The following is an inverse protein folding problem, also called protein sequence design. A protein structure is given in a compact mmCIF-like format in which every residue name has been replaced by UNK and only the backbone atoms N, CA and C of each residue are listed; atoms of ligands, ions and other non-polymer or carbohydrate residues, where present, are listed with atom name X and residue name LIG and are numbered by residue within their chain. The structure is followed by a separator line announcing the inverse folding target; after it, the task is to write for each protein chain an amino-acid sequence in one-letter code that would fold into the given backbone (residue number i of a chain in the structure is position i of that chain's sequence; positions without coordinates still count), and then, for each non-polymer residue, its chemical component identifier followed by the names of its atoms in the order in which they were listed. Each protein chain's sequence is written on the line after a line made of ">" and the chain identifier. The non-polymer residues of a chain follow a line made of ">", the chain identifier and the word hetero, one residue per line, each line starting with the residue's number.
data_IF_022395269402
#
_entry.id   IF_022395269402
#
_cell.length_a   1.000
_cell.length_b   1.000
_cell.length_c   1.000
_cell.angle_alpha   90.00
_cell.angle_beta   90.00
_cell.angle_gamma   90.00
#
_symmetry.space_group_name_H-M   'P 1'
#
loop_
_entity.id
_entity.type
_entity.pdbx_description
1 polymer ?
#
# COMPACT_ATOMS: atom_id res chain seq x y z
N UNK A 1 -31.91 -11.09 -16.63
CA UNK A 1 -30.61 -10.41 -15.97
C UNK A 1 -29.76 -10.33 -16.90
N UNK A 2 -28.83 -9.85 -17.36
CA UNK A 2 -27.90 -9.91 -18.29
C UNK A 2 -27.03 -10.94 -17.65
N UNK A 3 -26.55 -12.17 -18.42
CA UNK A 3 -25.21 -13.60 -17.92
C UNK A 3 -24.21 -12.73 -17.26
N UNK A 4 -23.52 -11.29 -17.65
CA UNK A 4 -22.56 -10.69 -17.21
C UNK A 4 -22.57 -10.34 -15.35
N UNK A 5 -24.18 -9.78 -15.41
CA UNK A 5 -24.18 -9.50 -14.08
C UNK A 5 -24.89 -10.54 -13.23
N UNK A 6 -25.25 -11.99 -13.83
CA UNK A 6 -25.62 -12.76 -12.50
C UNK A 6 -23.63 -13.17 -11.93
N UNK A 7 -22.76 -13.45 -13.15
CA UNK A 7 -21.41 -13.34 -12.83
C UNK A 7 -20.37 -12.49 -11.66
N UNK A 8 -21.14 -11.01 -12.03
CA UNK A 8 -20.15 -10.08 -11.36
C UNK A 8 -21.18 -10.61 -9.96
N UNK A 9 -22.27 -10.80 -9.66
CA UNK A 9 -22.95 -11.05 -7.96
C UNK A 9 -22.64 -12.17 -7.45
N UNK A 10 -22.48 -13.33 -8.36
CA UNK A 10 -21.72 -14.64 -7.68
C UNK A 10 -20.08 -13.98 -7.51
N UNK A 11 -19.54 -13.36 -7.77
CA UNK A 11 -18.11 -12.93 -8.01
C UNK A 11 -18.09 -12.08 -6.29
N UNK A 12 -18.83 -11.49 -6.71
CA UNK A 12 -18.97 -10.58 -5.20
C UNK A 12 -19.77 -10.84 -3.94
N UNK A 13 -20.62 -12.03 -4.28
CA UNK A 13 -20.93 -13.14 -3.12
C UNK A 13 -19.89 -13.83 -2.26
N UNK A 14 -19.11 -14.34 -3.74
CA UNK A 14 -17.77 -15.01 -2.85
C UNK A 14 -16.93 -14.56 -2.09
N UNK A 15 -16.85 -13.47 -2.11
CA UNK A 15 -15.87 -12.48 -1.19
C UNK A 15 -16.71 -12.14 0.19
N UNK A 16 -18.19 -11.58 0.12
CA UNK A 16 -18.53 -11.50 1.34
C UNK A 16 -18.86 -12.55 2.18
N UNK A 17 -19.13 -13.91 1.23
CA UNK A 17 -19.06 -15.45 1.95
C UNK A 17 -17.80 -15.50 3.01
N UNK A 18 -16.86 -15.20 2.00
CA UNK A 18 -15.20 -15.53 2.32
C UNK A 18 -15.65 -14.52 4.13
N UNK A 19 -15.82 -12.87 3.63
CA UNK A 19 -15.46 -12.44 4.59
C UNK A 19 -16.24 -13.16 6.45
N UNK A 20 -17.79 -13.23 5.94
CA UNK A 20 -18.65 -13.93 6.97
C UNK A 20 -18.19 -14.98 7.64
N UNK A 21 -17.38 -16.08 6.76
CA UNK A 21 -16.94 -17.40 7.20
C UNK A 21 -15.67 -17.06 7.85
N UNK A 22 -14.99 -16.24 7.63
CA UNK A 22 -13.42 -15.93 8.14
C UNK A 22 -14.14 -14.52 9.59
N UNK A 23 -14.73 -14.36 9.68
CA UNK A 23 -15.22 -13.18 10.63
C UNK A 23 -16.04 -14.30 11.83
N UNK A 24 -16.82 -15.06 11.37
CA UNK A 24 -17.80 -16.01 12.09
C UNK A 24 -16.18 -17.05 12.71
N UNK A 25 -15.58 -17.50 12.40
CA UNK A 25 -14.15 -18.19 12.99
C UNK A 25 -13.58 -17.60 13.78
N UNK A 26 -13.02 -16.22 13.46
CA UNK A 26 -12.54 -15.16 14.48
C UNK A 26 -12.94 -14.45 15.74
N UNK A 27 -14.02 -14.08 15.12
CA UNK A 27 -14.86 -13.14 16.03
C UNK A 27 -14.04 -11.86 16.74
N UNK A 28 -13.14 -11.29 15.84
CA UNK A 28 -12.08 -10.37 16.18
C UNK A 28 -11.59 -9.80 15.16
N UNK A 29 -11.50 -8.42 14.56
CA UNK A 29 -11.38 -8.08 13.27
C UNK A 29 -9.48 -7.96 13.40
N UNK A 30 -9.24 -8.52 12.26
CA UNK A 30 -7.48 -8.69 11.99
C UNK A 30 -7.09 -8.29 10.86
N UNK A 31 -5.95 -7.71 10.86
CA UNK A 31 -5.21 -7.09 9.09
C UNK A 31 -5.99 -7.90 7.95
N UNK A 32 -5.79 -9.03 7.72
CA UNK A 32 -6.49 -10.12 6.88
C UNK A 32 -7.88 -9.55 6.71
N UNK A 33 -8.65 -9.66 7.52
CA UNK A 33 -10.31 -9.14 7.05
C UNK A 33 -10.64 -7.65 7.22
N UNK A 34 -9.82 -6.69 7.33
CA UNK A 34 -10.09 -5.46 7.05
C UNK A 34 -9.73 -5.55 5.67
N UNK A 35 -8.70 -5.64 4.79
CA UNK A 35 -8.36 -5.92 3.46
C UNK A 35 -9.26 -6.71 2.73
N UNK A 36 -9.62 -7.96 3.10
CA UNK A 36 -11.20 -8.95 2.80
C UNK A 36 -12.15 -8.19 2.76
N UNK A 37 -12.65 -7.35 4.01
CA UNK A 37 -13.85 -6.15 3.74
C UNK A 37 -13.44 -5.44 2.76
N UNK A 38 -12.07 -4.73 2.25
CA UNK A 38 -11.78 -3.68 1.36
C UNK A 38 -12.21 -4.49 -0.06
N UNK A 39 -11.58 -5.78 0.00
CA UNK A 39 -12.10 -6.53 -1.87
C UNK A 39 -13.62 -6.87 -1.85
N UNK A 40 -14.85 -7.12 -0.84
CA UNK A 40 -16.08 -6.90 -0.78
C UNK A 40 -16.32 -5.54 -0.92
N UNK A 41 -16.03 -4.88 -0.96
CA UNK A 41 -16.28 -3.24 -1.19
C UNK A 41 -15.87 -3.26 -2.42
N UNK A 42 -14.75 -3.38 -3.16
CA UNK A 42 -14.78 -3.11 -4.36
C UNK A 42 -15.26 -3.77 -5.36
N UNK A 43 -15.49 -4.83 -4.80
CA UNK A 43 -16.37 -6.38 -6.16
C UNK A 43 -17.97 -6.09 -5.99
N UNK A 44 -18.46 -5.54 -5.20
CA UNK A 44 -20.14 -5.26 -4.94
C UNK A 44 -20.15 -3.35 -5.74
N UNK A 45 -19.03 -3.22 -5.43
CA UNK A 45 -18.84 -1.44 -6.06
C UNK A 45 -18.87 -1.96 -7.57
N UNK A 46 -18.20 -2.76 -8.27
CA UNK A 46 -17.93 -3.70 -9.65
C UNK A 46 -19.28 -3.86 -10.32
N UNK A 47 -20.08 -4.24 -9.44
CA UNK A 47 -21.80 -4.27 -10.02
C UNK A 47 -22.41 -3.11 -10.59
N UNK A 48 -22.00 -2.15 -10.13
CA UNK A 48 -22.40 -0.50 -10.04
C UNK A 48 -21.72 0.16 -11.54
N UNK A 49 -20.46 0.11 -11.24
CA UNK A 49 -19.67 0.27 -12.31
C UNK A 49 -20.06 -0.61 -13.06
N UNK A 50 -20.21 -1.59 -13.64
CA UNK A 50 -20.46 -2.32 -14.99
C UNK A 50 -21.74 -1.50 -15.44
N UNK A 51 -22.52 -1.31 -14.67
CA UNK A 51 -23.89 -0.64 -14.82
C UNK A 51 -23.96 0.89 -15.79
N UNK A 52 -22.86 1.46 -14.96
CA UNK A 52 -22.07 2.84 -15.64
C UNK A 52 -21.56 2.70 -16.67
N UNK A 53 -20.83 1.92 -17.25
CA UNK A 53 -20.15 1.41 -18.33
C UNK A 53 -21.21 0.64 -19.30
N UNK A 54 -22.08 -0.03 -18.89
CA UNK A 54 -23.31 -0.15 -19.87
C UNK A 54 -23.86 0.85 -20.80
N UNK A 55 -24.19 2.18 -19.61
CA UNK A 55 -24.83 3.15 -19.77
C UNK A 55 -24.29 3.91 -20.75
N UNK A 56 -23.02 3.43 -21.02
CA UNK A 56 -21.65 4.71 -21.92
C UNK A 56 -21.48 3.69 -23.31
N UNK A 57 -22.29 2.54 -22.74
CA UNK A 57 -22.32 2.03 -24.29
C UNK A 57 -20.60 0.97 -24.39
N UNK A 58 -20.15 0.91 -23.41
CA UNK A 58 -19.01 0.26 -23.18
C UNK A 58 -19.04 -1.61 -23.18
N UNK A 59 -18.78 -2.05 -24.64
CA UNK A 59 -19.12 -3.48 -24.91
C UNK A 59 -17.85 -4.50 -23.84
N UNK A 60 -19.21 -5.14 -22.82
CA UNK A 60 -17.92 -5.53 -21.88
C UNK A 60 -18.93 -7.39 -21.82
N UNK A 61 -17.86 -8.02 -21.90
CA UNK A 61 -18.04 -9.86 -21.97
C UNK A 61 -17.55 -10.33 -20.89
N UNK A 62 -18.12 -10.26 -19.71
CA UNK A 62 -17.65 -10.63 -18.63
C UNK A 62 -18.00 -12.62 -18.68
N UNK A 63 -16.68 -12.75 -18.06
CA UNK A 63 -16.30 -14.27 -17.99
C UNK A 63 -15.92 -15.20 -16.96
N UNK A 64 -16.83 -16.28 -16.22
CA UNK A 64 -17.09 -16.66 -14.87
C UNK A 64 -15.14 -16.85 -14.43
N UNK A 65 -14.56 -17.41 -15.28
CA UNK A 65 -12.74 -17.73 -15.45
C UNK A 65 -11.87 -16.81 -14.76
N UNK A 66 -11.84 -15.96 -15.10
CA UNK A 66 -11.02 -14.35 -14.99
C UNK A 66 -10.98 -14.44 -13.12
N UNK A 67 -12.49 -14.30 -12.60
CA UNK A 67 -13.02 -14.18 -11.37
C UNK A 67 -12.80 -15.06 -10.73
N UNK A 68 -12.84 -16.41 -11.14
CA UNK A 68 -12.18 -17.95 -10.00
C UNK A 68 -10.81 -17.80 -9.81
N UNK A 69 -10.14 -16.94 -11.04
CA UNK A 69 -8.78 -16.97 -10.83
C UNK A 69 -8.42 -15.88 -9.64
N UNK A 70 -8.81 -14.86 -9.93
CA UNK A 70 -8.83 -13.96 -9.57
C UNK A 70 -9.00 -13.94 -7.75
N UNK A 71 -9.63 -14.37 -7.56
CA UNK A 71 -10.37 -14.74 -6.47
C UNK A 71 -9.71 -16.13 -5.67
N UNK A 72 -9.32 -16.99 -6.15
CA UNK A 72 -8.39 -18.19 -5.35
C UNK A 72 -7.03 -17.84 -5.28
N UNK A 73 -6.29 -17.19 -5.63
CA UNK A 73 -5.11 -15.99 -5.84
C UNK A 73 -4.84 -15.37 -4.93
N UNK A 74 -6.21 -14.34 -5.22
CA UNK A 74 -6.35 -12.76 -3.79
C UNK A 74 -6.43 -13.80 -2.09
N UNK A 75 -7.30 -14.66 -2.18
CA UNK A 75 -7.53 -15.40 -1.24
C UNK A 75 -6.42 -16.21 -0.39
N UNK A 76 -5.36 -16.75 -1.46
CA UNK A 76 -4.11 -17.37 -0.96
C UNK A 76 -3.24 -16.79 -0.67
N UNK A 77 -2.86 -15.34 -1.44
CA UNK A 77 -2.25 -14.53 -0.97
C UNK A 77 -2.69 -14.11 0.74
N UNK A 78 -3.97 -13.96 0.91
CA UNK A 78 -4.80 -13.23 1.99
C UNK A 78 -4.35 -14.25 3.41
N UNK A 79 -4.54 -15.39 2.89
CA UNK A 79 -4.88 -16.50 3.66
C UNK A 79 -3.98 -16.67 5.16
N UNK A 80 -2.71 -16.39 4.84
CA UNK A 80 -1.56 -16.32 6.48
C UNK A 80 -2.54 -14.84 7.09
N UNK A 81 -2.88 -14.00 6.25
CA UNK A 81 -3.25 -12.55 7.23
C UNK A 81 -4.56 -13.04 7.83
N UNK A 82 -5.20 -13.82 7.27
CA UNK A 82 -6.97 -14.42 7.98
C UNK A 82 -6.98 -15.32 8.93
N UNK A 83 -5.60 -16.36 8.85
CA UNK A 83 -5.57 -17.42 9.69
C UNK A 83 -5.12 -16.46 11.26
N UNK A 84 -4.42 -15.64 11.10
CA UNK A 84 -3.50 -15.67 12.52
C UNK A 84 -4.52 -14.30 13.64
N UNK A 85 -4.30 -14.22 14.47
CA UNK A 85 -4.50 -13.22 15.11
C UNK A 85 -3.74 -12.36 15.83
N UNK A 86 -3.42 -11.46 15.15
CA UNK A 86 -2.20 -10.62 15.75
C UNK A 86 -1.21 -10.49 15.98
N UNK A 87 0.16 -9.87 16.69
CA UNK A 87 1.38 -10.29 17.01
C UNK A 87 1.60 -10.45 18.80
N UNK A 88 1.86 -10.99 19.33
CA UNK A 88 2.15 -10.98 20.79
C UNK A 88 3.22 -10.45 21.29
N UNK A 89 4.48 -10.42 20.38
CA UNK A 89 5.51 -9.63 20.81
C UNK A 89 6.37 -9.51 19.52
N UNK A 90 7.41 -8.17 19.69
CA UNK A 90 7.80 -7.84 18.71
C UNK A 90 9.74 -8.29 19.29
N UNK A 91 10.31 -8.77 18.68
CA UNK A 91 11.74 -8.97 18.94
C UNK A 91 12.43 -8.43 17.91
N UNK A 92 13.23 -7.09 19.12
CA UNK A 92 14.85 -5.94 18.81
C UNK A 92 15.65 -6.15 19.36
N UNK A 93 15.83 -7.62 19.80
CA UNK A 93 16.97 -7.83 20.40
C UNK A 93 18.44 -7.52 19.41
N UNK A 94 19.49 -6.93 19.99
CA UNK A 94 20.50 -6.77 19.33
C UNK A 94 20.23 -5.68 18.50
N UNK A 95 19.04 -4.73 18.32
CA UNK A 95 18.94 -3.81 17.23
C UNK A 95 18.11 -2.67 17.91
N UNK A 96 18.03 -2.42 19.59
CA UNK A 96 17.84 -1.10 19.94
C UNK A 96 18.51 0.11 19.40
N UNK A 97 19.98 0.04 19.41
CA UNK A 97 20.73 0.98 18.89
C UNK A 97 20.74 1.62 17.72
N UNK A 98 20.33 0.92 16.67
CA UNK A 98 19.97 0.71 15.17
C UNK A 98 18.60 1.24 15.04
N UNK A 99 17.82 0.84 15.75
CA UNK A 99 16.57 1.60 15.64
C UNK A 99 16.35 3.08 16.13
N UNK A 100 17.03 2.90 17.41
CA UNK A 100 17.12 4.63 17.64
C UNK A 100 17.54 5.41 17.18
N UNK A 101 18.93 5.13 16.47
CA UNK A 101 19.56 6.02 15.56
C UNK A 101 18.86 6.42 14.33
N UNK A 102 17.99 5.13 13.47
CA UNK A 102 17.39 5.28 12.51
C UNK A 102 15.93 6.26 12.76
N UNK A 103 15.39 5.80 14.17
CA UNK A 103 14.58 7.04 14.72
C UNK A 103 14.49 8.73 14.41
N UNK A 104 15.79 8.98 15.35
CA UNK A 104 16.32 10.05 15.28
C UNK A 104 16.77 11.06 13.44
N UNK A 105 17.22 9.67 13.15
CA UNK A 105 17.62 10.16 11.44
C UNK A 105 16.74 10.26 10.40
N UNK A 106 15.45 9.76 10.87
CA UNK A 106 14.04 9.82 10.70
C UNK A 106 13.43 11.16 10.75
N UNK A 107 13.29 11.74 11.66
CA UNK A 107 12.96 13.08 12.24
C UNK A 107 13.79 13.95 11.44
N UNK A 108 14.84 13.75 11.31
CA UNK A 108 15.89 15.06 11.27
C UNK A 108 15.47 15.24 9.54
N UNK A 109 15.65 13.77 8.56
CA UNK A 109 14.56 14.18 7.62
C UNK A 109 13.78 14.76 7.11
N UNK A 110 12.62 14.46 8.12
CA UNK A 110 11.43 15.25 7.74
C UNK A 110 11.17 16.84 7.97
N UNK A 111 12.48 17.46 9.06
CA UNK A 111 11.80 18.80 9.93
C UNK A 111 11.96 19.68 8.20
N UNK A 112 12.31 20.16 7.40
CA UNK A 112 13.09 20.65 6.56
C UNK A 112 11.75 20.36 5.83
N UNK A 113 11.39 19.43 4.80
CA UNK A 113 10.19 19.18 4.12
C UNK A 113 8.62 19.19 4.77
N UNK A 114 8.87 18.86 5.98
CA UNK A 114 7.87 19.30 7.27
C UNK A 114 7.07 21.01 7.04
N UNK A 115 7.92 21.43 7.11
CA UNK A 115 8.18 23.45 7.10
C UNK A 115 7.11 23.73 5.67
N UNK A 116 8.42 23.39 4.48
CA UNK A 116 8.26 23.69 2.90
C UNK A 116 6.52 22.59 2.84
N UNK A 117 6.20 21.76 3.29
CA UNK A 117 4.60 21.17 3.41
C UNK A 117 3.95 22.06 4.34
N UNK A 118 4.05 22.61 4.93
CA UNK A 118 3.17 23.27 5.95
C UNK A 118 2.75 24.94 5.20
N UNK A 119 4.32 25.65 4.56
CA UNK A 119 3.79 26.64 3.68
C UNK A 119 3.24 26.62 2.75
N UNK A 120 3.23 25.20 1.72
CA UNK A 120 2.63 25.60 0.82
C UNK A 120 0.99 25.15 1.22
N UNK A 121 0.77 24.58 2.19
CA UNK A 121 -0.87 24.04 2.54
C UNK A 121 -1.60 25.59 2.60
N UNK A 122 -0.64 26.55 2.84
CA UNK A 122 -1.30 27.87 3.29
C UNK A 122 -1.29 28.64 2.56
N UNK A 123 -0.27 28.87 1.75
CA UNK A 123 0.37 29.18 -0.10
C UNK A 123 -1.01 28.55 -1.10
N UNK A 124 -1.43 27.08 -1.04
CA UNK A 124 -2.66 26.81 -1.71
C UNK A 124 -3.92 26.84 -1.17
N UNK A 125 -4.00 27.62 -0.01
CA UNK A 125 -5.30 27.46 0.13
C UNK A 125 -6.72 28.63 -0.27
N UNK A 126 -5.59 29.55 -1.09
CA UNK A 126 -6.33 30.70 -1.59
C UNK A 126 -6.50 30.02 -2.86
N UNK A 127 -5.99 28.89 -3.51
CA UNK A 127 -5.89 28.60 -4.93
C UNK A 127 -6.83 27.10 -5.15
N UNK A 128 -7.61 27.13 -6.33
CA UNK A 128 -8.08 25.74 -6.74
C UNK A 128 -7.26 24.66 -6.42
N UNK A 129 -7.82 23.80 -5.88
CA UNK A 129 -6.41 22.86 -5.58
C UNK A 129 -6.40 21.76 -7.32
N UNK A 130 -7.38 21.70 -7.99
CA UNK A 130 -7.33 21.36 -9.36
C UNK A 130 -6.09 22.08 -10.43
N UNK A 131 -6.07 23.28 -9.68
CA UNK A 131 -5.03 23.95 -10.64
C UNK A 131 -3.45 23.67 -10.32
N UNK A 132 -3.51 23.92 -8.59
CA UNK A 132 -2.18 23.06 -8.33
C UNK A 132 -2.01 22.00 -8.78
N UNK A 133 -2.26 20.61 -9.13
CA UNK A 133 -2.64 19.63 -9.51
C UNK A 133 -1.53 19.59 -11.08
N UNK A 134 -2.45 20.57 -12.08
CA UNK A 134 -2.27 20.47 -13.42
C UNK A 134 -0.70 21.17 -13.73
N UNK A 135 -0.49 22.23 -12.97
CA UNK A 135 0.68 23.53 -12.90
C UNK A 135 1.86 22.51 -12.45
N UNK A 136 1.50 21.64 -11.48
CA UNK A 136 2.73 20.50 -10.81
C UNK A 136 2.94 18.79 -12.10
N UNK A 137 1.78 19.10 -12.78
CA UNK A 137 2.50 18.19 -13.76
C UNK A 137 2.94 18.84 -15.11
N UNK A 138 2.72 19.87 -15.62
CA UNK A 138 3.41 19.94 -15.96
C UNK A 138 4.53 21.08 -15.59
N UNK A 139 5.47 20.92 -14.49
CA UNK A 139 6.54 21.10 -13.94
C UNK A 139 6.69 22.98 -13.89
N UNK A 140 5.40 23.26 -13.87
CA UNK A 140 5.87 25.20 -13.82
C UNK A 140 5.69 25.33 -12.23
N UNK A 141 5.56 24.50 -11.16
CA UNK A 141 5.68 24.98 -9.97
C UNK A 141 6.99 24.19 -9.38
N UNK A 142 8.18 24.46 -9.06
CA UNK A 142 9.57 24.09 -8.32
C UNK A 142 9.21 24.72 -6.86
N UNK A 143 8.52 23.83 -6.00
CA UNK A 143 8.02 24.58 -4.77
C UNK A 143 8.90 23.88 -3.31
N UNK A 144 9.81 23.09 -3.64
CA UNK A 144 10.59 22.59 -2.95
C UNK A 144 12.00 23.32 -2.72
N UNK A 145 12.46 23.57 -1.78
CA UNK A 145 14.13 23.99 -1.93
C UNK A 145 14.86 22.72 -2.56
N UNK A 146 16.31 22.70 -2.71
CA UNK A 146 17.30 22.09 -3.19
C UNK A 146 17.24 20.71 -2.20
N UNK A 147 17.92 21.06 -0.82
CA UNK A 147 17.96 20.43 0.53
C UNK A 147 16.20 19.67 0.43
N UNK A 148 15.44 20.72 0.86
CA UNK A 148 14.05 19.96 1.07
C UNK A 148 13.45 18.87 -0.03
N UNK A 149 13.57 19.12 -1.30
CA UNK A 149 13.52 17.82 -1.95
C UNK A 149 14.32 16.72 -2.29
N UNK A 150 15.34 16.91 -1.91
CA UNK A 150 16.14 15.41 -1.63
C UNK A 150 16.05 15.32 -0.40
N UNK A 151 15.46 15.71 0.78
CA UNK A 151 15.25 15.47 2.24
C UNK A 151 14.16 14.53 1.97
N UNK A 152 13.15 15.02 1.05
CA UNK A 152 11.39 14.96 0.63
C UNK A 152 11.92 13.38 0.17
N UNK A 153 12.38 12.97 -1.29
CA UNK A 153 13.00 11.94 -1.28
C UNK A 153 13.37 10.37 -0.52
N UNK A 154 14.31 11.16 0.29
CA UNK A 154 14.95 10.27 1.60
C UNK A 154 13.76 9.93 2.09
N UNK A 155 12.96 11.01 2.64
CA UNK A 155 12.12 10.64 3.75
C UNK A 155 10.87 9.51 2.98
N UNK A 156 10.75 9.69 1.85
CA UNK A 156 9.81 8.55 0.90
C UNK A 156 10.06 7.28 0.79
N UNK A 157 11.76 7.20 0.92
CA UNK A 157 12.08 5.58 1.14
C UNK A 157 12.11 4.88 2.35
N UNK A 158 11.98 5.71 3.05
CA UNK A 158 11.80 5.09 4.68
C UNK A 158 10.60 5.04 4.80
N UNK A 159 9.48 5.29 4.31
CA UNK A 159 8.28 5.17 4.77
C UNK A 159 7.77 3.67 6.04
N UNK A 160 7.80 2.74 5.03
CA UNK A 160 7.41 1.80 6.35
C UNK A 160 8.08 1.58 7.27
N UNK A 161 9.07 1.57 7.37
CA UNK A 161 9.99 1.90 8.50
C UNK A 161 9.74 2.96 9.30
N UNK A 162 9.53 3.63 8.60
CA UNK A 162 9.06 5.10 9.73
C UNK A 162 7.52 4.99 10.21
N UNK A 163 6.71 4.00 9.62
CA UNK A 163 5.27 3.91 9.76
C UNK A 163 5.65 2.57 11.07
N UNK A 164 6.57 2.03 11.24
CA UNK A 164 6.58 0.82 12.61
C UNK A 164 7.29 1.72 13.02
N UNK A 165 8.44 2.53 13.29
CA UNK A 165 8.93 2.75 14.69
C UNK A 165 8.11 3.95 15.16
N UNK A 166 7.33 4.27 14.24
CA UNK A 166 5.77 5.28 15.03
C UNK A 166 5.33 4.73 16.06
N UNK A 167 4.44 3.53 15.85
CA UNK A 167 3.86 2.37 16.38
C UNK A 167 4.66 1.72 17.06
N UNK A 168 5.34 1.66 17.16
CA UNK A 168 6.49 0.66 18.35
C UNK A 168 7.11 1.77 18.99
N UNK A 169 7.26 2.90 18.83
CA UNK A 169 7.62 3.70 20.08
C UNK A 169 6.50 4.01 21.28
N UNK A 170 4.80 3.60 21.09
CA UNK A 170 4.19 3.14 21.79
C UNK A 170 4.03 2.46 22.58
N UNK A 171 4.79 1.09 22.54
CA UNK A 171 5.09 -0.63 22.97
C UNK A 171 6.07 -0.59 24.41
N UNK A 172 7.14 0.41 23.77
CA UNK A 172 8.77 0.60 25.13
C UNK A 172 8.83 1.41 25.70
N UNK A 173 8.75 1.25 26.86
CA UNK A 173 9.85 2.42 27.83
C UNK A 173 10.91 2.32 27.01
N UNK A 174 11.37 3.66 26.65
CA UNK A 174 12.43 3.84 25.65
C UNK A 174 12.55 5.09 25.23
N UNK A 175 11.34 5.24 23.98
CA UNK A 175 11.42 6.13 23.10
C UNK A 175 10.60 7.29 24.36
N UNK A 176 11.70 8.38 24.02
CA UNK A 176 11.24 10.01 24.76
C UNK A 176 9.80 10.58 23.93
N UNK A 177 9.40 11.78 24.53
CA UNK A 177 8.04 11.93 24.30
C UNK A 177 8.80 13.00 22.90
N UNK A 178 9.47 13.24 22.94
CA UNK A 178 10.23 14.20 22.04
C UNK A 178 9.93 13.37 20.47
N UNK A 179 10.37 12.41 20.94
CA UNK A 179 11.16 11.38 19.50
C UNK A 179 10.02 10.67 19.14
N UNK A 180 8.79 10.42 20.13
CA UNK A 180 7.38 10.16 19.51
C UNK A 180 6.75 11.24 18.72
N UNK A 181 6.66 12.53 19.09
CA UNK A 181 6.56 13.44 18.59
C UNK A 181 6.76 13.74 17.24
N UNK A 182 8.27 13.92 16.89
CA UNK A 182 8.98 13.75 15.67
C UNK A 182 8.64 12.90 15.23
N UNK A 183 8.36 11.42 15.29
CA UNK A 183 8.10 10.73 14.16
C UNK A 183 6.49 11.14 14.15
N UNK A 184 6.30 11.62 14.89
CA UNK A 184 4.45 12.11 14.55
C UNK A 184 4.30 13.05 13.33
N UNK A 185 5.27 13.71 13.94
CA UNK A 185 5.59 15.36 12.65
C UNK A 185 5.59 14.31 11.07
N UNK A 186 6.75 13.39 11.05
CA UNK A 186 7.43 12.52 9.82
C UNK A 186 6.15 11.65 9.30
N UNK A 187 5.23 11.00 9.85
CA UNK A 187 3.73 10.48 9.40
C UNK A 187 2.71 11.85 8.71
N UNK A 188 2.65 12.99 9.30
CA UNK A 188 1.47 14.18 8.90
C UNK A 188 2.47 14.48 7.99
N UNK A 189 3.65 14.58 7.78
CA UNK A 189 4.55 15.38 6.45
C UNK A 189 4.40 14.16 5.06
N UNK A 190 3.92 12.90 5.54
CA UNK A 190 3.76 12.10 3.95
C UNK A 190 2.12 12.27 3.76
N UNK A 191 1.54 12.91 4.70
CA UNK A 191 0.17 12.75 4.40
C UNK A 191 0.18 14.27 3.89
N UNK A 192 0.79 15.26 4.37
CA UNK A 192 0.87 16.80 3.62
C UNK A 192 1.16 16.38 2.28
N UNK A 193 2.16 15.79 1.76
CA UNK A 193 2.67 15.67 0.53
C UNK A 193 1.27 15.32 -0.64
N UNK A 194 0.75 14.25 -0.19
CA UNK A 194 -0.32 13.76 -0.95
C UNK A 194 -1.76 14.79 -1.13
N UNK A 195 -1.77 15.97 0.49
CA UNK A 195 -2.46 16.99 0.02
C UNK A 195 -2.52 18.12 -0.90
N UNK A 196 -0.87 18.52 -0.90
CA UNK A 196 -0.01 19.63 -2.27
C UNK A 196 0.09 19.13 -3.12
N UNK A 197 0.00 18.08 -3.20
CA UNK A 197 -0.02 17.06 -4.81
C UNK A 197 -1.79 17.29 -5.41
N UNK A 198 -2.53 17.33 -4.56
CA UNK A 198 -3.66 17.23 -4.86
C UNK A 198 -4.19 15.72 -4.47
N UNK A 199 -3.57 14.29 -4.64
CA UNK A 199 -3.09 13.21 -4.83
C UNK A 199 -4.13 12.43 -3.70
N UNK A 200 -5.34 12.14 -3.86
CA UNK A 200 -6.07 11.56 -3.41
C UNK A 200 -5.60 10.43 -2.38
N UNK A 201 -4.72 9.65 -3.93
CA UNK A 201 -4.86 8.42 -3.85
C UNK A 201 -3.64 8.11 -2.98
N UNK A 202 -2.96 9.02 -2.94
CA UNK A 202 -1.72 8.73 -1.85
C UNK A 202 -1.79 9.12 -0.46
N UNK A 203 -2.50 9.60 -0.30
CA UNK A 203 -3.54 9.78 0.98
C UNK A 203 -4.27 8.63 1.62
N UNK A 204 -4.91 7.78 0.69
CA UNK A 204 -5.61 6.50 1.14
C UNK A 204 -4.40 5.46 1.53
N UNK A 205 -3.93 5.52 0.32
CA UNK A 205 -2.44 4.59 0.42
C UNK A 205 -2.10 4.36 1.70
N UNK A 206 -1.46 5.94 2.51
CA UNK A 206 -0.36 6.18 3.47
C UNK A 206 -1.27 5.47 4.82
N UNK A 207 -2.59 6.48 4.41
CA UNK A 207 -3.73 6.12 5.72
C UNK A 207 -4.16 4.21 5.87
N UNK A 208 -4.21 3.82 4.57
CA UNK A 208 -3.96 2.07 4.51
C UNK A 208 -2.69 1.61 5.24
N UNK A 209 -1.20 2.00 4.97
CA UNK A 209 -0.16 1.59 5.49
C UNK A 209 -0.08 1.73 7.34
N UNK A 210 -0.99 2.78 7.29
CA UNK A 210 -0.59 3.35 8.96
C UNK A 210 -1.49 2.01 9.93
N UNK A 211 -3.12 1.80 9.46
CA UNK A 211 -3.91 0.99 9.52
C UNK A 211 -3.42 -0.26 9.43
N UNK A 212 -3.08 -0.60 8.59
CA UNK A 212 -1.73 -2.42 8.84
C UNK A 212 -0.94 -2.18 9.81
N UNK A 213 -0.50 -1.28 9.57
CA UNK A 213 0.82 -1.54 10.96
C UNK A 213 -0.45 -1.61 12.27
N UNK A 214 -0.54 -0.39 12.54
CA UNK A 214 -1.51 -0.11 13.78
C UNK A 214 -2.51 -1.79 14.09
N UNK A 215 -3.31 -2.64 13.47
CA UNK A 215 -3.78 -4.21 13.54
C UNK A 215 -3.21 -4.19 13.75
N UNK A 216 -1.81 -4.92 13.20
CA UNK A 216 -1.05 -5.76 13.47
C UNK A 216 0.12 -5.46 14.77
N UNK A 217 0.16 -4.59 14.93
CA UNK A 217 0.47 -4.45 16.67
C UNK A 217 -0.66 -4.24 17.60
N UNK A 218 -1.87 -4.19 17.31
CA UNK A 218 -2.97 -3.61 18.17
C UNK A 218 -2.83 -4.36 19.49
N UNK A 219 -2.46 -5.93 19.40
CA UNK A 219 -2.32 -6.54 20.75
C UNK A 219 -1.32 -6.29 21.74
N UNK A 220 -0.25 -5.54 20.94
CA UNK A 220 0.76 -4.74 22.11
C UNK A 220 0.73 -3.27 22.45
N UNK A 221 0.00 -2.88 22.61
CA UNK A 221 -1.00 -1.47 22.96
C UNK A 221 -1.52 -1.66 24.32
N UNK A 222 -0.73 -0.96 25.06
CA UNK A 222 -1.96 -0.66 26.09
C UNK A 222 -3.07 -0.10 25.89
N UNK A 223 -4.68 -0.58 26.98
CA UNK A 223 -5.60 0.21 26.52
C UNK A 223 -6.13 1.36 26.35
N UNK A 224 -5.16 2.11 27.27
CA UNK A 224 -5.33 4.06 26.88
C UNK A 224 -4.87 3.93 26.06
N UNK A 225 -3.74 3.87 25.59
CA UNK A 225 -3.27 4.48 23.98
C UNK A 225 -4.05 3.92 22.59
N UNK A 226 -4.21 3.02 22.75
CA UNK A 226 -5.73 2.15 21.90
C UNK A 226 -7.13 2.79 21.90
N UNK A 227 -7.33 3.18 23.12
CA UNK A 227 -8.46 4.22 23.29
C UNK A 227 -8.49 5.63 23.03
N UNK A 228 -6.95 5.94 22.98
CA UNK A 228 -6.84 7.06 22.65
C UNK A 228 -6.45 7.15 20.90
N UNK A 229 -6.38 6.36 20.25
CA UNK A 229 -6.07 6.43 18.81
C UNK A 229 -7.43 6.37 18.33
N UNK A 230 -8.67 5.37 19.21
CA UNK A 230 -10.06 5.41 18.60
C UNK A 230 -10.49 6.87 18.99
N UNK A 231 -10.46 7.24 19.73
CA UNK A 231 -10.61 9.02 19.91
C UNK A 231 -10.06 10.28 18.78
N UNK A 232 -8.96 9.80 18.12
CA UNK A 232 -8.09 10.50 17.16
C UNK A 232 -9.01 10.25 16.22
N UNK A 233 -9.00 8.82 15.55
CA UNK A 233 -9.87 8.08 14.30
C UNK A 233 -11.44 8.88 14.10
N UNK A 234 -11.58 8.66 15.48
CA UNK A 234 -13.06 9.46 15.61
C UNK A 234 -13.56 10.73 15.18
N UNK A 235 -12.39 11.65 15.92
CA UNK A 235 -12.02 12.79 15.66
C UNK A 235 -11.84 13.11 14.42
N UNK A 236 -10.84 12.57 13.10
CA UNK A 236 -10.61 12.85 12.25
C UNK A 236 -11.34 12.45 11.32
N UNK A 237 -12.16 11.48 11.31
CA UNK A 237 -13.15 11.27 10.58
C UNK A 237 -14.12 11.42 9.68
N UNK A 238 -14.99 12.75 10.29
CA UNK A 238 -15.40 14.05 9.83
C UNK A 238 -14.66 15.01 9.03
N UNK A 239 -13.48 15.16 9.58
CA UNK A 239 -12.69 16.72 8.78
C UNK A 239 -12.28 15.42 7.77
N UNK A 240 -12.03 14.17 7.42
CA UNK A 240 -11.70 13.53 6.23
C UNK A 240 -12.51 13.50 5.05
N UNK A 241 -13.79 13.17 5.61
CA UNK A 241 -14.75 13.00 4.86
C UNK A 241 -15.06 14.17 3.96
N UNK A 242 -15.00 15.58 4.95
CA UNK A 242 -15.02 16.83 4.82
C UNK A 242 -14.31 16.91 3.24
N UNK A 243 -12.84 16.73 3.56
CA UNK A 243 -11.66 17.03 2.51
C UNK A 243 -11.76 16.34 1.81
N UNK A 244 -12.08 15.49 1.77
CA UNK A 244 -12.45 13.96 -0.14
C UNK A 244 -13.68 14.63 -0.61
N UNK A 245 -14.17 14.92 0.37
CA UNK A 245 -15.81 15.81 0.01
C UNK A 245 -15.67 16.62 -1.20
N UNK A 246 -14.53 18.16 -0.86
CA UNK A 246 -14.27 19.49 -1.51
C UNK A 246 -13.45 19.23 -2.57
N UNK A 247 -12.38 18.10 -2.30
CA UNK A 247 -11.40 17.71 -3.33
C UNK A 247 -12.75 17.59 -4.59
N UNK A 248 -13.26 16.75 -4.38
CA UNK A 248 -13.92 15.70 -5.00
C UNK A 248 -14.97 16.66 -6.08
N UNK A 249 -15.79 17.40 -5.32
CA UNK A 249 -16.68 18.59 -6.00
C UNK A 249 -15.54 19.98 -6.21
N UNK A 250 -14.58 20.45 -6.18
CA UNK A 250 -13.39 21.02 -7.14
C UNK A 250 -13.30 20.85 -8.06
N UNK A 251 -12.73 18.98 -8.66
CA UNK A 251 -12.71 18.64 -9.62
C UNK A 251 -13.77 18.31 -10.74
N UNK A 252 -15.03 18.49 -10.14
CA UNK A 252 -16.15 18.59 -10.93
C UNK A 252 -16.67 19.91 -11.77
N UNK A 253 -16.21 20.70 -10.74
CA UNK A 253 -16.28 21.99 -11.00
C UNK A 253 -15.57 22.54 -12.05
N UNK A 254 -14.47 21.85 -12.16
CA UNK A 254 -13.39 22.52 -13.09
C UNK A 254 -14.09 22.18 -15.05
N UNK A 255 -14.93 21.50 -14.63
CA UNK A 255 -15.35 21.48 -16.09
C UNK A 255 -14.65 20.60 -17.48
N UNK A 256 -13.59 19.55 -16.64
CA UNK A 256 -12.48 18.72 -17.20
C UNK A 256 -12.99 17.27 -17.34
N UNK A 257 -14.50 17.57 -16.94
CA UNK A 257 -14.72 15.34 -17.59
C UNK A 257 -16.12 15.16 -17.69
N UNK A 258 -16.32 14.22 -18.69
CA UNK A 258 -17.49 13.70 -18.88
C UNK A 258 -17.87 12.90 -18.27
N UNK A 259 -17.55 12.45 -17.33
CA UNK A 259 -18.40 11.20 -15.59
C UNK A 259 -18.60 12.13 -15.25
N UNK A 260 -20.02 11.15 -14.74
CA UNK A 260 -20.89 11.55 -13.45
C UNK A 260 -19.33 11.73 -12.08
N UNK A 261 -20.33 12.11 -10.68
CA UNK A 261 -19.71 12.11 -9.50
C UNK A 261 -19.81 10.51 -9.35
N UNK A 262 -20.65 9.64 -9.36
CA UNK A 262 -20.92 8.58 -9.23
C UNK A 262 -19.80 7.53 -9.61
N UNK A 263 -19.41 7.96 -11.33
CA UNK A 263 -18.75 6.68 -11.98
C UNK A 263 -17.31 7.41 -12.08
N UNK A 264 -16.83 8.38 -11.35
CA UNK A 264 -15.21 8.72 -10.67
C UNK A 264 -15.29 8.10 -9.63
N UNK A 265 -16.07 8.03 -8.82
CA UNK A 265 -15.98 7.31 -7.20
C UNK A 265 -15.85 5.47 -7.19
N UNK A 266 -17.15 5.60 -8.45
CA UNK A 266 -16.70 3.61 -8.89
C UNK A 266 -15.22 3.63 -9.08
N UNK A 267 -14.83 4.57 -10.27
CA UNK A 267 -13.68 3.86 -11.40
C UNK A 267 -12.43 3.68 -10.17
N UNK A 268 -11.74 4.77 -9.12
CA UNK A 268 -10.99 3.84 -8.26
C UNK A 268 -11.33 2.88 -7.43
N UNK A 269 -12.80 2.69 -7.00
CA UNK A 269 -12.92 1.44 -5.71
C UNK A 269 -13.18 0.14 -6.71
N UNK A 270 -13.64 0.10 -7.99
CA UNK A 270 -14.52 -0.77 -8.68
C UNK A 270 -13.96 -1.30 -10.01
N UNK A 271 -12.90 -0.77 -10.71
CA UNK A 271 -12.48 -0.81 -12.27
C UNK A 271 -11.67 -1.76 -12.00
N UNK A 272 -10.51 -2.52 -11.53
CA UNK A 272 -9.90 -3.10 -11.31
C UNK A 272 -10.26 -4.97 -11.47
N UNK A 273 -11.28 -4.91 -10.86
CA UNK A 273 -11.72 -6.40 -10.90
C UNK A 273 -12.49 -6.48 -12.42
N UNK A 274 -12.83 -5.19 -13.10
CA UNK A 274 -13.95 -5.27 -14.59
C UNK A 274 -12.43 -5.65 -15.34
N UNK A 275 -11.78 -4.60 -15.44
CA UNK A 275 -10.36 -4.96 -16.36
C UNK A 275 -9.53 -6.03 -16.26
N UNK A 276 -10.05 -6.47 -14.96
CA UNK A 276 -8.77 -7.73 -15.42
C UNK A 276 -9.69 -8.77 -16.06
N UNK A 277 -10.85 -8.93 -16.08
CA UNK A 277 -11.70 -9.83 -16.36
C UNK A 277 -11.86 -9.89 -17.84
N UNK A 278 -12.42 -8.67 -17.97
CA UNK A 278 -12.34 -7.71 -20.17
C UNK A 278 -11.23 -8.10 -20.59
N UNK A 279 -10.12 -7.47 -19.83
CA UNK A 279 -9.12 -6.85 -20.61
C UNK A 279 -7.75 -7.42 -20.08
N UNK A 280 -7.44 -8.57 -18.93
CA UNK A 280 -5.94 -8.69 -18.90
C UNK A 280 -5.99 -10.42 -18.88
N UNK A 281 -7.13 -10.70 -18.63
CA UNK A 281 -7.22 -12.11 -18.84
C UNK A 281 -6.55 -12.77 -20.49
N UNK A 282 -7.29 -12.39 -21.28
CA UNK A 282 -6.85 -12.30 -22.52
C UNK A 282 -5.82 -11.35 -23.50
N UNK A 283 -5.29 -10.99 -22.29
CA UNK A 283 -3.80 -10.27 -22.91
C UNK A 283 -2.69 -10.82 -23.46
N UNK A 284 -2.29 -10.23 -24.32
CA UNK A 284 -0.53 -10.90 -24.37
C UNK A 284 0.58 -10.11 -23.31
N UNK A 285 0.91 -11.65 -22.45
CA UNK A 285 0.89 -11.29 -21.16
C UNK A 285 2.85 -11.25 -21.72
N UNK A 286 3.30 -10.02 -21.42
CA UNK A 286 4.73 -9.96 -21.82
C UNK A 286 5.53 -8.50 -21.40
N UNK A 287 5.19 -8.03 -20.11
CA UNK A 287 5.53 -6.76 -19.64
C UNK A 287 7.49 -7.27 -19.48
N UNK A 288 7.34 -8.55 -19.45
CA UNK A 288 8.98 -8.46 -19.16
C UNK A 288 9.90 -8.16 -17.84
N UNK A 289 9.08 -7.80 -16.43
CA UNK A 289 9.46 -7.72 -15.56
C UNK A 289 9.71 -5.98 -15.49
N UNK A 290 9.09 -5.55 -16.83
CA UNK A 290 8.99 -3.81 -17.00
C UNK A 290 7.86 -3.10 -15.76
N UNK A 291 7.15 -3.66 -15.17
CA UNK A 291 6.45 -2.89 -14.33
C UNK A 291 6.59 -3.31 -12.59
N UNK A 292 6.65 -4.65 -12.43
CA UNK A 292 7.12 -5.27 -10.98
C UNK A 292 8.53 -5.20 -10.73
N UNK A 293 9.78 -5.20 -12.21
CA UNK A 293 11.04 -5.52 -11.42
C UNK A 293 11.95 -3.94 -12.34
N UNK A 294 11.56 -3.36 -12.49
CA UNK A 294 12.26 -2.29 -13.60
C UNK A 294 13.43 -2.02 -12.57
N UNK A 295 13.76 -1.20 -11.64
CA UNK A 295 14.47 -0.79 -10.76
C UNK A 295 15.17 -2.19 -10.56
N UNK A 296 15.03 -3.46 -10.43
CA UNK A 296 15.83 -4.77 -10.35
C UNK A 296 16.77 -4.75 -11.86
N UNK A 297 16.13 -4.67 -12.48
CA UNK A 297 16.72 -4.83 -14.59
C UNK A 297 17.77 -3.65 -14.63
N UNK A 298 17.47 -2.73 -14.27
CA UNK A 298 18.32 -1.45 -14.29
C UNK A 298 19.39 -1.84 -13.75
N UNK A 299 19.42 -2.15 -12.65
CA UNK A 299 20.68 -2.62 -11.41
C UNK A 299 21.67 -3.49 -12.10
N UNK A 300 20.92 -4.44 -12.67
CA UNK A 300 21.45 -5.80 -13.60
C UNK A 300 21.58 -5.21 -15.20
N UNK A 301 21.87 -4.16 -15.11
CA UNK A 301 22.48 -3.70 -16.77
C UNK A 301 21.20 -4.31 -17.86
N UNK A 302 19.95 -4.68 -17.59
CA UNK A 302 19.07 -4.91 -18.67
C UNK A 302 18.18 -3.60 -19.08
N UNK A 303 17.40 -3.77 -19.93
CA UNK A 303 17.10 -3.32 -20.77
C UNK A 303 15.15 -2.80 -20.08
N UNK A 304 14.80 -1.85 -19.33
CA UNK A 304 13.62 -1.30 -18.84
C UNK A 304 13.36 -0.08 -18.78
N UNK A 305 12.37 0.18 -18.80
CA UNK A 305 11.84 1.72 -18.27
C UNK A 305 12.03 2.30 -17.12
N UNK A 306 12.05 3.37 -17.13
CA UNK A 306 12.30 4.44 -15.56
C UNK A 306 10.78 5.16 -15.22
N UNK A 307 10.33 5.49 -16.17
CA UNK A 307 9.39 6.31 -16.58
C UNK A 307 7.60 5.25 -16.58
N UNK A 308 6.98 5.97 -16.59
CA UNK A 308 5.41 5.78 -16.61
C UNK A 308 5.49 5.86 -18.44
N UNK A 309 5.37 7.12 -18.56
CA UNK A 309 4.87 7.24 -20.16
C UNK A 309 5.70 6.62 -21.23
N UNK A 310 7.50 6.08 -20.66
CA UNK A 310 7.88 5.46 -21.68
C UNK A 310 7.76 4.16 -21.88
N UNK A 311 7.37 3.43 -20.26
CA UNK A 311 6.66 2.04 -20.05
C UNK A 311 5.58 2.42 -20.68
N UNK A 312 4.54 2.98 -20.85
CA UNK A 312 3.13 2.89 -21.62
C UNK A 312 3.21 3.04 -23.19
N UNK A 313 3.96 4.19 -23.66
CA UNK A 313 4.08 3.99 -24.95
C UNK A 313 4.41 3.15 -25.85
N UNK A 314 5.51 2.82 -25.14
CA UNK A 314 6.37 1.21 -25.58
C UNK A 314 5.17 -0.11 -25.85
N UNK A 315 4.55 -0.03 -24.59
CA UNK A 315 3.62 -1.64 -24.77
C UNK A 315 2.21 -0.37 -25.29
N UNK A 316 2.20 0.21 -25.74
CA UNK A 316 0.49 0.56 -26.65
C UNK A 316 1.49 0.00 -28.08
N UNK A 317 2.60 0.56 -28.04
CA UNK A 317 2.94 -0.01 -29.51
C UNK A 317 2.99 -1.03 -29.82
N UNK A 318 3.50 -1.90 -29.10
CA UNK A 318 4.18 -3.48 -29.23
C UNK A 318 2.46 -4.03 -28.84
N UNK A 319 1.66 -4.04 -28.17
CA UNK A 319 0.75 -5.09 -27.73
C UNK A 319 -0.92 -4.44 -27.76
N UNK A 320 -0.71 -3.02 -28.30
CA UNK A 320 -2.01 -2.31 -28.97
C UNK A 320 -2.44 -1.79 -27.92
N UNK A 321 -1.90 -1.66 -26.02
CA UNK A 321 -2.62 -1.51 -25.03
C UNK A 321 -1.89 -0.76 -24.08
N UNK A 322 -2.52 0.21 -23.20
CA UNK A 322 -1.14 0.74 -22.59
C UNK A 322 -1.51 0.11 -20.78
N UNK A 323 -0.26 0.01 -20.29
CA UNK A 323 0.15 -1.05 -19.19
C UNK A 323 -0.49 0.06 -17.84
N UNK A 324 -1.06 1.34 -17.76
CA UNK A 324 -1.40 1.71 -17.15
C UNK A 324 -2.87 1.30 -16.68
N UNK A 325 -3.78 0.34 -17.76
CA UNK A 325 -4.87 -0.29 -17.85
C UNK A 325 -4.96 -1.23 -16.38
N UNK A 326 -3.53 -2.00 -16.20
CA UNK A 326 -3.63 -3.11 -15.39
C UNK A 326 -3.37 -2.72 -13.98
N UNK A 327 -3.40 -2.40 -13.23
CA UNK A 327 -2.63 -1.55 -12.20
C UNK A 327 -3.09 -2.21 -10.89
N UNK A 328 -4.20 -3.47 -11.01
CA UNK A 328 -4.13 -3.98 -9.60
C UNK A 328 -2.73 -5.02 -9.44
N UNK A 329 -2.53 -5.36 -7.93
CA UNK A 329 -1.44 -5.71 -7.80
C UNK A 329 -0.78 -7.43 -8.74
N UNK A 330 -2.45 -8.19 -9.05
CA UNK A 330 -2.69 -9.66 -9.44
C UNK A 330 -2.36 -9.26 -11.10
N UNK A 331 -3.11 -8.18 -11.50
CA UNK A 331 -2.69 -7.78 -12.81
C UNK A 331 -1.40 -7.07 -12.78
N UNK A 332 -0.78 -6.65 -12.54
CA UNK A 332 0.73 -6.28 -12.82
C UNK A 332 1.56 -7.61 -12.70
N UNK A 333 0.95 -8.58 -11.83
CA UNK A 333 1.97 -10.04 -11.73
C UNK A 333 1.53 -10.56 -12.76
N UNK A 334 0.56 -10.79 -13.58
CA UNK A 334 0.01 -11.26 -14.70
C UNK A 334 0.63 -11.13 -15.91
N UNK A 335 1.03 -9.54 -15.54
CA UNK A 335 0.80 -8.80 -17.07
C UNK A 335 2.78 -9.02 -17.16
N UNK A 336 3.72 -9.37 -16.13
CA UNK A 336 4.86 -9.31 -16.33
C UNK A 336 5.37 -10.94 -16.32
N UNK A 337 4.65 -11.93 -15.64
CA UNK A 337 4.80 -13.19 -15.64
C UNK A 337 3.91 -14.05 -16.10
N UNK A 338 2.85 -13.68 -16.93
CA UNK A 338 1.42 -13.96 -17.09
C UNK A 338 0.83 -15.46 -16.09
N UNK A 339 -0.71 -15.92 -15.83
CA UNK A 339 -1.20 -16.48 -15.64
C UNK A 339 -0.58 -17.69 -14.64
N UNK A 340 0.03 -18.85 -14.98
CA UNK A 340 0.63 -19.73 -14.30
C UNK A 340 1.79 -19.24 -13.38
N UNK A 341 2.41 -18.50 -13.80
CA UNK A 341 3.70 -17.84 -12.97
C UNK A 341 3.36 -17.11 -12.09
N UNK A 342 2.28 -16.13 -12.04
CA UNK A 342 1.74 -15.60 -11.00
C UNK A 342 0.92 -16.55 -9.78
N UNK A 343 0.35 -17.68 -10.45
CA UNK A 343 -0.14 -18.40 -9.59
C UNK A 343 0.96 -18.90 -8.25
N UNK A 344 1.94 -19.35 -9.31
CA UNK A 344 2.89 -20.22 -8.39
C UNK A 344 3.63 -19.09 -7.32
N UNK A 345 4.23 -17.25 -7.80
CA UNK A 345 4.79 -16.76 -7.36
C UNK A 345 4.16 -16.66 -5.98
N UNK A 346 2.46 -16.46 -6.11
CA UNK A 346 1.51 -16.04 -5.27
C UNK A 346 1.37 -17.19 -4.06
N UNK A 347 1.75 -18.63 -4.63
CA UNK A 347 1.63 -19.38 -3.84
C UNK A 347 3.03 -19.72 -2.55
N UNK A 348 4.18 -19.17 -3.06
CA UNK A 348 5.15 -19.45 -2.21
C UNK A 348 5.24 -17.90 -1.72
N UNK A 349 5.00 -16.92 -1.69
CA UNK A 349 4.15 -15.43 -1.15
C UNK A 349 3.79 -16.04 0.22
N UNK A 350 2.55 -16.54 0.11
CA UNK A 350 1.82 -16.89 1.22
C UNK A 350 2.52 -18.41 2.15
N UNK A 351 3.43 -19.15 1.31
CA UNK A 351 4.20 -20.08 2.54
C UNK A 351 4.98 -19.40 3.42
N UNK A 352 5.43 -18.50 2.19
CA UNK A 352 6.77 -17.35 2.87
C UNK A 352 6.23 -16.31 3.97
N UNK A 353 4.86 -16.03 4.28
CA UNK A 353 4.12 -15.12 4.97
C UNK A 353 3.79 -16.23 6.20
N UNK A 354 3.13 -17.53 5.46
CA UNK A 354 2.82 -18.40 6.89
C UNK A 354 3.95 -18.92 7.75
N UNK A 355 5.31 -19.06 7.10
CA UNK A 355 6.33 -19.56 7.58
C UNK A 355 6.87 -18.29 8.43
N UNK A 356 6.91 -17.21 8.58
CA UNK A 356 7.21 -15.88 9.00
C UNK A 356 5.98 -15.31 9.90
N UNK A 357 4.75 -16.13 9.58
CA UNK A 357 4.28 -15.91 11.22
C UNK A 357 3.57 -16.88 12.29
N UNK A 358 4.57 -17.94 11.90
CA UNK A 358 4.13 -19.33 12.34
C UNK A 358 5.84 -18.88 13.65
N UNK A 359 6.90 -18.07 13.61
CA UNK A 359 7.87 -18.12 13.93
C UNK A 359 7.62 -17.45 15.19
N UNK A 360 7.17 -18.22 16.32
CA UNK A 360 7.09 -18.22 17.68
C UNK A 360 6.21 -17.03 18.49
N UNK A 361 5.78 -16.70 19.88
CA UNK A 361 5.31 -15.48 20.50
C UNK A 361 6.16 -14.08 20.55
N UNK A 362 7.08 -14.01 20.12
CA UNK A 362 8.14 -13.14 19.63
C UNK A 362 8.65 -13.34 18.27
N UNK A 363 8.26 -12.23 17.36
CA UNK A 363 8.50 -12.18 16.18
C UNK A 363 8.82 -11.39 15.59
N UNK A 364 10.23 -11.41 15.10
CA UNK A 364 11.35 -10.53 15.03
C UNK A 364 11.12 -9.64 13.84
N UNK A 365 11.73 -8.12 14.49
CA UNK A 365 11.32 -6.65 13.62
C UNK A 365 11.73 -6.89 11.93
N UNK A 366 12.59 -7.77 11.82
CA UNK A 366 12.80 -7.85 10.11
C UNK A 366 11.74 -8.44 9.62
N UNK A 367 11.26 -9.76 10.02
CA UNK A 367 9.87 -10.40 9.48
C UNK A 367 8.53 -9.72 9.47
N UNK A 368 8.70 -8.60 10.76
CA UNK A 368 7.42 -7.51 10.77
C UNK A 368 7.33 -7.01 9.47
N UNK A 369 8.78 -6.28 9.23
CA UNK A 369 8.70 -5.37 8.35
C UNK A 369 7.85 -6.04 6.96
N UNK A 370 8.34 -7.41 6.73
CA UNK A 370 8.67 -7.92 5.61
C UNK A 370 6.76 -8.05 5.33
N UNK A 371 6.59 -8.41 6.74
CA UNK A 371 4.93 -8.99 6.59
C UNK A 371 4.05 -7.63 6.44
N UNK A 372 4.56 -6.46 6.58
CA UNK A 372 3.39 -5.30 6.66
C UNK A 372 3.74 -4.40 5.40
N UNK A 373 5.04 -5.03 4.66
CA UNK A 373 5.18 -4.79 3.50
C UNK A 373 4.10 -5.59 2.21
N UNK A 374 3.90 -6.61 2.74
CA UNK A 374 3.15 -7.40 1.67
C UNK A 374 1.49 -7.09 2.36
N UNK A 375 1.54 -7.14 3.21
CA UNK A 375 -0.06 -6.77 3.60
C UNK A 375 -0.35 -5.52 3.07
N UNK A 376 0.47 -4.22 3.12
CA UNK A 376 0.10 -2.88 2.32
C UNK A 376 0.10 -3.14 1.05
N UNK A 377 0.84 -4.09 0.32
CA UNK A 377 0.79 -3.95 -1.04
C UNK A 377 -0.71 -4.80 -1.43
N UNK A 378 -1.30 -5.98 -0.33
CA UNK A 378 -2.63 -6.75 -0.99
C UNK A 378 -3.93 -5.55 -0.38
N UNK A 379 -3.37 -4.34 0.72
CA UNK A 379 -4.48 -3.42 1.07
C UNK A 379 -5.05 -2.44 0.17
N UNK A 380 -3.80 -2.16 -0.94
CA UNK A 380 -4.27 -1.06 -1.68
C UNK A 380 -4.13 -2.20 -3.52
N UNK A 381 -3.84 -2.97 -3.33
CA UNK A 381 -3.90 -3.98 -4.56
C UNK A 381 -4.71 -4.14 -5.42
N UNK A 382 -6.44 -4.23 -5.22
CA UNK A 382 -7.27 -4.33 -5.75
C UNK A 382 -7.08 -2.76 -6.14
N UNK A 383 -7.12 -1.56 -6.14
CA UNK A 383 -7.33 -0.13 -6.53
C UNK A 383 -5.99 0.66 -7.21
N UNK A 384 -4.79 -0.40 -6.54
CA UNK A 384 -3.72 -0.04 -6.99
C UNK A 384 -2.53 -0.80 -6.78
N UNK A 385 -1.12 -1.27 -7.72
CA UNK A 385 0.20 -1.97 -7.16
C UNK A 385 0.75 -0.79 -6.87
N UNK A 386 0.64 -0.50 -5.50
CA UNK A 386 1.60 1.19 -5.02
C UNK A 386 3.17 1.03 -5.16
N UNK A 387 3.60 -0.08 -5.49
CA UNK A 387 5.23 -0.50 -5.51
C UNK A 387 5.51 -0.55 -7.22
N UNK A 388 4.51 -0.60 -8.31
CA UNK A 388 5.02 -0.20 -9.71
C UNK A 388 5.87 0.57 -9.82
N UNK A 389 6.02 1.47 -8.95
CA UNK A 389 6.64 3.04 -9.73
C UNK A 389 8.02 2.95 -9.42
N UNK A 390 8.84 3.34 -10.48
CA UNK A 390 10.80 3.01 -10.42
C UNK A 390 11.01 3.74 -8.97
N UNK A 391 10.48 4.83 -8.58
CA UNK A 391 10.80 5.36 -7.27
C UNK A 391 10.22 4.82 -6.09
N UNK A 392 9.21 3.90 -5.81
CA UNK A 392 8.67 3.10 -5.24
C UNK A 392 9.55 1.78 -5.24
N UNK A 393 9.52 0.87 -6.26
CA UNK A 393 11.03 -0.30 -6.26
C UNK A 393 12.28 0.28 -5.94
N UNK A 394 12.21 1.10 -5.60
CA UNK A 394 13.95 1.76 -5.06
C UNK A 394 13.43 1.72 -3.66
N UNK A 395 12.03 2.26 -3.39
CA UNK A 395 12.12 2.48 -1.75
C UNK A 395 11.87 0.77 -1.26
N UNK A 396 11.31 -0.10 -1.61
CA UNK A 396 11.23 -1.67 -1.51
C UNK A 396 12.88 -2.01 -1.35
N UNK A 397 13.79 -1.55 -2.63
CA UNK A 397 15.36 -2.02 -1.79
C UNK A 397 15.92 -1.79 -0.80
N UNK A 398 15.67 -0.33 -0.53
CA UNK A 398 16.29 0.10 0.82
C UNK A 398 15.58 -0.29 1.69
N UNK A 399 14.36 -1.00 1.65
CA UNK A 399 13.77 -1.83 3.09
C UNK A 399 14.67 -3.02 2.80
N UNK A 400 14.45 -3.55 1.97
CA UNK A 400 15.45 -4.63 2.09
C UNK A 400 16.77 -4.65 3.03
N UNK A 401 17.30 -3.87 2.04
CA UNK A 401 18.62 -3.42 2.93
C UNK A 401 18.55 -3.24 4.24
N UNK A 402 17.74 -2.19 5.10
CA UNK A 402 17.43 -2.33 6.26
C UNK A 402 17.01 -3.52 6.48
N UNK A 403 15.95 -4.43 6.36
CA UNK A 403 15.96 -5.74 7.03
C UNK A 403 16.98 -6.76 7.31
N UNK A 404 17.62 -6.45 6.14
CA UNK A 404 19.21 -7.12 6.06
C UNK A 404 20.01 -6.64 7.23
N UNK A 405 20.34 -5.44 7.77
CA UNK A 405 21.21 -5.04 8.86
C UNK A 405 20.05 -5.31 10.13
N UNK A 406 19.42 -5.74 10.01
CA UNK A 406 18.13 -6.02 11.42
C UNK A 406 18.31 -7.75 11.43
N UNK A 407 18.84 -8.05 10.10
CA UNK A 407 19.01 -9.58 10.44
C UNK A 407 20.36 -10.11 10.95
N UNK A 408 21.39 -9.66 10.44
CA UNK A 408 22.49 -9.47 10.59
C UNK A 408 22.67 -8.84 12.33
N UNK A 409 22.11 -7.70 12.72
CA UNK A 409 22.43 -7.18 14.17
C UNK A 409 22.32 -8.46 14.75
N UNK A 410 20.74 -9.09 14.46
CA UNK A 410 20.28 -9.92 15.37
C UNK A 410 20.77 -11.33 15.61
N UNK A 411 21.76 -11.77 14.85
CA UNK A 411 21.96 -12.88 14.48
C UNK A 411 23.66 -12.74 15.31
N UNK A 412 24.38 -12.04 15.27
CA UNK A 412 25.63 -11.43 15.82
C UNK A 412 25.07 -11.37 17.52
N UNK A 413 24.13 -10.84 17.63
CA UNK A 413 23.46 -11.06 19.48
C UNK A 413 23.46 -11.99 19.40
N UNK A 414 22.59 -13.08 18.90
CA UNK A 414 22.80 -14.49 19.65
C UNK A 414 23.94 -14.99 19.50
N UNK A 415 25.04 -14.93 18.55
CA UNK A 415 26.26 -15.43 18.61
C UNK A 415 27.09 -14.69 20.06
N UNK A 416 26.92 -13.78 20.56
CA UNK A 416 27.65 -13.31 21.92
C UNK A 416 27.10 -13.92 22.86
N UNK A 417 25.32 -13.91 23.22
CA UNK A 417 25.53 -14.67 23.85
C UNK A 417 25.31 -15.87 24.25
N UNK A 418 25.23 -17.13 23.43
CA UNK A 418 25.54 -17.88 23.30
C UNK A 418 27.15 -18.57 23.54
N UNK A 419 27.97 -17.58 23.24
CA UNK A 419 29.60 -17.18 23.60
C UNK A 419 29.91 -17.19 25.16
N UNK A 420 29.00 -16.41 25.50
CA UNK A 420 28.72 -15.49 27.31
C UNK A 420 28.25 -16.83 27.86
N UNK A 421 27.49 -17.46 27.48
CA UNK A 421 27.20 -19.14 28.22
C UNK A 421 27.81 -19.99 27.69
N UNK A 422 28.40 -20.24 26.82
CA UNK A 422 29.42 -21.22 26.59
C UNK A 422 30.74 -20.89 27.54
N UNK A 423 31.09 -20.63 27.82
CA UNK A 423 32.72 -19.21 28.17
C UNK A 423 32.17 -19.18 30.20
N UNK A 424 31.04 -19.70 30.81
CA UNK A 424 31.03 -19.76 32.20
C UNK A 424 31.35 -21.29 32.25
N UNK A 425 32.75 -21.54 33.68
CA UNK A 425 33.07 -22.58 33.95
C UNK A 425 31.96 -23.54 34.60
#
# INVERSE_FOLDING_TARGET
>A
MHKDLIILILNALAYLLSFFFFYLLKRKLNVGLLVLLILVISHIGAIFYYNVLDILGVDLNITLLPFVYLYITTIMCLYPFLKRDGISAIDVRGNEKFIKYMSILIVLINIEPFFENIYLLFYSSGKDIGYIYEQRINGELDVYSFIGNKLLVASGYVKIFTTFVFFYSFTKKGFSKVLQFGLGIALINNLLIGINTGARGVILILLLLYFCCFLMMFSLFAKKIVNRFYKILLALSIPLVIFFSIITLGRYNSGTTNKSLEGWLLLYVSEGPIKFNNEMWNAEHNTNGDVNLCYLKEMLGLKTYTTYQERDEHYLAKNGRRVEVFYTFIGDFVSDFGLTMTFVLSFFLCLICMKLYKKSDKMPIDSFLFLLFIIHLYSVGFASNVYRAYSQQKSIFILLMIMMILAINRYNYVLRIKKETDGKP
#
